data_IF_775399764403
#
_entry.id   IF_775399764403
#
_cell.length_a   1.000
_cell.length_b   1.000
_cell.length_c   1.000
_cell.angle_alpha   90.00
_cell.angle_beta   90.00
_cell.angle_gamma   90.00
#
_symmetry.space_group_name_H-M   'P 1'
#
loop_
_entity.id
_entity.type
_entity.pdbx_description
1 polymer ?
#
# COMPACT_ATOMS: atom_id res chain seq x y z
N UNK A 1 -30.04 -7.42 43.71
CA UNK A 1 -28.15 -8.66 43.84
C UNK A 1 -27.29 -7.82 44.74
N UNK A 2 -26.46 -8.83 45.78
CA UNK A 2 -25.27 -8.23 46.33
C UNK A 2 -24.84 -7.27 46.07
N UNK A 3 -24.73 -6.32 46.64
CA UNK A 3 -23.65 -5.31 46.44
C UNK A 3 -21.89 -5.55 45.71
N UNK A 4 -21.41 -7.04 46.19
CA UNK A 4 -20.48 -7.98 45.76
C UNK A 4 -20.33 -8.09 44.35
N UNK A 5 -21.81 -8.05 43.72
CA UNK A 5 -21.72 -8.45 42.50
C UNK A 5 -22.11 -7.27 41.25
N UNK A 6 -22.23 -6.22 41.77
CA UNK A 6 -22.42 -5.03 41.04
C UNK A 6 -21.29 -4.07 41.29
N UNK A 7 -20.08 -4.40 42.21
CA UNK A 7 -18.66 -4.38 42.08
C UNK A 7 -17.88 -4.76 41.56
N UNK A 8 -17.98 -6.05 40.93
CA UNK A 8 -17.64 -7.11 40.48
C UNK A 8 -17.81 -6.97 38.86
N UNK A 9 -19.07 -6.08 38.56
CA UNK A 9 -19.17 -5.78 36.99
C UNK A 9 -18.68 -4.67 37.00
N UNK A 10 -18.60 -3.57 37.56
CA UNK A 10 -18.17 -2.43 37.47
C UNK A 10 -16.36 -2.43 37.26
N UNK A 11 -15.87 -3.17 38.08
CA UNK A 11 -13.91 -3.69 37.84
C UNK A 11 -14.10 -4.64 36.20
N UNK A 12 -15.27 -5.36 36.01
CA UNK A 12 -15.07 -6.10 35.00
C UNK A 12 -14.77 -5.05 34.01
N UNK A 13 -15.80 -4.36 34.00
CA UNK A 13 -16.45 -3.28 32.51
C UNK A 13 -14.95 -2.06 32.82
N UNK A 14 -14.58 -1.79 33.39
CA UNK A 14 -13.52 -0.60 33.67
C UNK A 14 -12.39 -1.00 33.24
N UNK A 15 -11.94 -2.71 33.44
CA UNK A 15 -10.66 -3.47 33.26
C UNK A 15 -10.93 -3.61 31.46
N UNK A 16 -11.99 -3.54 30.94
CA UNK A 16 -12.83 -4.14 29.71
C UNK A 16 -12.21 -2.42 28.87
N UNK A 17 -12.46 -1.64 29.22
CA UNK A 17 -12.78 -0.33 28.76
C UNK A 17 -11.41 0.46 29.02
N UNK A 18 -10.02 -0.23 29.51
CA UNK A 18 -8.72 -0.09 30.10
C UNK A 18 -8.08 -0.84 29.05
N UNK A 19 -8.24 -2.07 29.15
CA UNK A 19 -7.87 -3.13 27.85
C UNK A 19 -8.12 -2.04 25.90
N UNK A 20 -9.11 -1.84 26.03
CA UNK A 20 -9.40 -0.70 24.53
C UNK A 20 -8.72 0.71 24.47
N UNK A 21 -8.64 1.15 25.43
CA UNK A 21 -7.89 2.71 25.69
C UNK A 21 -6.33 2.33 25.21
N UNK A 22 -5.69 1.35 26.37
CA UNK A 22 -4.54 0.53 25.67
C UNK A 22 -4.19 0.41 24.74
N UNK A 23 -5.32 -0.31 23.91
CA UNK A 23 -4.73 -0.93 22.30
C UNK A 23 -4.59 0.13 21.52
N UNK A 24 -6.10 0.72 21.81
CA UNK A 24 -5.99 2.20 20.74
C UNK A 24 -4.60 3.35 20.74
N UNK A 25 -3.96 3.25 22.17
CA UNK A 25 -2.57 4.48 22.53
C UNK A 25 -1.60 3.92 21.44
N UNK A 26 -1.68 1.75 21.44
CA UNK A 26 -0.58 0.96 20.78
C UNK A 26 -0.43 1.02 19.30
N UNK A 27 -1.82 1.32 18.63
CA UNK A 27 -2.32 1.84 17.77
C UNK A 27 -2.19 2.82 17.19
N UNK A 28 -2.13 3.90 17.60
CA UNK A 28 -1.87 5.09 17.56
C UNK A 28 -0.41 5.68 17.52
N UNK A 29 0.24 4.75 18.43
CA UNK A 29 1.81 5.18 18.64
C UNK A 29 2.36 4.42 17.28
N UNK A 30 1.91 3.24 16.69
CA UNK A 30 2.35 2.12 16.01
C UNK A 30 2.11 3.12 14.72
N UNK A 31 0.91 3.75 14.33
CA UNK A 31 1.03 4.77 13.37
C UNK A 31 2.21 5.96 12.91
N UNK A 32 1.89 6.41 14.21
CA UNK A 32 2.66 7.69 14.37
C UNK A 32 4.10 7.25 13.58
N UNK A 33 4.74 5.84 14.03
CA UNK A 33 5.92 5.42 13.87
C UNK A 33 6.15 5.03 12.85
N UNK A 34 5.41 5.05 11.79
CA UNK A 34 5.25 4.28 10.09
C UNK A 34 6.35 5.81 9.47
N UNK A 35 6.64 5.24 8.48
CA UNK A 35 7.90 5.79 7.27
C UNK A 35 6.32 6.83 6.33
N UNK A 36 5.91 7.43 6.42
CA UNK A 36 4.71 7.83 5.05
C UNK A 36 5.70 9.11 4.07
N UNK A 37 6.55 8.82 3.94
CA UNK A 37 7.72 9.81 2.79
C UNK A 37 8.10 11.00 3.47
N UNK A 38 9.00 11.53 3.08
CA UNK A 38 9.84 13.13 3.49
C UNK A 38 8.30 14.33 3.84
N UNK A 39 7.63 14.53 3.00
CA UNK A 39 6.49 15.44 3.78
C UNK A 39 4.88 14.72 4.38
N UNK A 40 5.36 13.16 4.18
CA UNK A 40 3.98 12.39 4.66
C UNK A 40 3.00 12.09 3.60
N UNK A 41 3.67 12.38 2.27
CA UNK A 41 2.52 11.81 0.77
C UNK A 41 2.31 10.72 0.97
N UNK A 42 2.65 9.96 1.92
CA UNK A 42 2.03 8.11 1.41
C UNK A 42 1.33 8.02 2.48
N UNK A 43 1.15 8.92 3.59
CA UNK A 43 0.14 8.73 4.54
C UNK A 43 -1.22 8.70 4.31
N UNK A 44 -1.65 8.64 3.37
CA UNK A 44 -3.25 8.27 2.35
C UNK A 44 -2.74 6.91 2.34
N UNK A 45 -2.02 5.94 1.99
CA UNK A 45 -1.71 4.48 2.16
C UNK A 45 -1.83 4.12 3.01
N UNK A 46 -1.97 4.69 4.90
CA UNK A 46 -2.48 3.83 6.30
C UNK A 46 -3.83 3.58 6.07
N UNK A 47 -3.88 1.94 6.28
CA UNK A 47 -5.11 1.60 6.56
C UNK A 47 -5.73 1.63 5.71
N UNK A 48 -5.29 1.52 4.04
CA UNK A 48 -5.99 1.33 2.88
C UNK A 48 -5.51 -0.16 2.45
N UNK A 49 -6.22 -0.56 1.16
CA UNK A 49 -5.74 -1.73 0.71
C UNK A 49 -6.00 -2.01 -0.87
N UNK A 50 -5.66 -2.33 -1.28
CA UNK A 50 -5.68 -2.19 -3.01
C UNK A 50 -5.78 -3.58 -3.82
N UNK A 51 -6.47 -3.55 -4.28
CA UNK A 51 -6.44 -4.97 -4.97
C UNK A 51 -6.50 -5.19 -6.40
N UNK A 52 -5.83 -5.83 -6.94
CA UNK A 52 -5.92 -6.33 -8.72
C UNK A 52 -6.37 -7.52 -8.85
N UNK A 53 -7.21 -8.21 -9.76
CA UNK A 53 -7.61 -9.31 -10.24
C UNK A 53 -6.34 -9.58 -11.32
N UNK A 54 -6.18 -10.94 -11.20
CA UNK A 54 -5.46 -11.45 -12.96
C UNK A 54 -5.00 -12.69 -13.15
N UNK A 55 -5.96 -12.81 -13.67
CA UNK A 55 -6.24 -14.36 -14.33
C UNK A 55 -7.55 -15.00 -12.87
N UNK A 56 -7.30 -15.83 -12.10
CA UNK A 56 -7.74 -16.68 -11.10
C UNK A 56 -7.75 -16.08 -9.82
N UNK A 57 -6.10 -14.88 -9.73
CA UNK A 57 -5.95 -14.98 -8.49
C UNK A 57 -6.21 -12.98 -8.29
N UNK A 58 -6.62 -12.82 -7.36
CA UNK A 58 -6.83 -11.29 -6.95
C UNK A 58 -5.45 -11.26 -5.25
N UNK A 59 -4.76 -10.15 -6.13
CA UNK A 59 -3.30 -9.56 -5.54
C UNK A 59 -4.00 -8.20 -4.15
N UNK A 60 -3.73 -8.43 -3.25
CA UNK A 60 -4.10 -7.63 -2.18
C UNK A 60 -2.61 -6.75 -1.35
N UNK A 61 -2.80 -5.65 -1.61
CA UNK A 61 -1.86 -5.09 -0.91
C UNK A 61 -2.25 -4.33 0.14
N UNK A 62 -1.93 -4.59 1.48
CA UNK A 62 -1.58 -3.49 2.14
C UNK A 62 -0.46 -2.51 2.95
N UNK A 63 -0.21 -1.11 2.48
CA UNK A 63 0.91 -0.87 2.82
C UNK A 63 0.67 -0.83 4.75
N UNK A 64 2.04 -0.73 5.00
CA UNK A 64 2.43 -0.64 6.20
C UNK A 64 1.50 -2.21 7.33
N UNK A 65 1.25 -3.09 6.47
CA UNK A 65 0.60 -4.20 7.00
C UNK A 65 1.13 -5.65 6.16
N UNK A 66 0.44 -6.09 5.23
CA UNK A 66 1.01 -7.37 4.55
C UNK A 66 0.56 -7.13 3.07
N UNK A 67 1.32 -8.03 2.09
CA UNK A 67 0.54 -8.47 0.87
C UNK A 67 0.05 -9.71 0.76
N UNK A 68 -1.27 -10.12 0.10
CA UNK A 68 -1.37 -11.06 -0.31
C UNK A 68 -2.14 -11.15 -1.60
N UNK A 69 -2.10 -13.12 -2.08
CA UNK A 69 -2.34 -13.39 -3.31
C UNK A 69 -3.75 -14.18 -3.01
N UNK A 70 -4.74 -14.27 -3.60
CA UNK A 70 -5.86 -14.69 -3.08
C UNK A 70 -6.50 -15.81 -4.32
N UNK A 71 -6.57 -17.33 -3.89
CA UNK A 71 -7.69 -17.86 -4.89
C UNK A 71 -8.74 -18.77 -4.51
N UNK A 72 -9.70 -17.89 -4.76
CA UNK A 72 -11.24 -18.87 -4.00
C UNK A 72 -11.32 -18.63 -2.72
N UNK A 73 -10.85 -19.41 -2.08
CA UNK A 73 -10.81 -19.85 -0.59
C UNK A 73 -9.17 -20.17 0.41
N UNK A 74 -8.66 -20.02 -0.66
CA UNK A 74 -6.95 -20.09 -0.02
C UNK A 74 -6.53 -18.85 -0.39
N UNK A 75 -5.54 -18.07 0.80
CA UNK A 75 -5.03 -16.99 0.92
C UNK A 75 -3.37 -17.43 1.39
N UNK A 76 -2.46 -17.18 -0.01
CA UNK A 76 -0.61 -17.05 0.35
C UNK A 76 -0.33 -15.58 0.65
N UNK A 77 0.52 -15.71 2.12
CA UNK A 77 1.38 -14.39 1.83
C UNK A 77 2.39 -14.10 1.17
N UNK A 78 2.33 -13.19 0.80
CA UNK A 78 3.41 -12.38 -0.42
C UNK A 78 4.16 -11.75 0.51
N UNK A 79 4.42 -11.30 1.76
CA UNK A 79 4.94 -10.53 2.54
C UNK A 79 4.53 -9.41 2.93
N UNK A 80 5.19 -9.20 4.64
CA UNK A 80 5.14 -8.52 5.31
C UNK A 80 5.69 -7.21 4.98
N UNK A 81 5.16 -6.15 5.19
CA UNK A 81 5.66 -4.51 5.02
C UNK A 81 7.39 -4.72 6.19
N UNK A 82 7.90 -4.20 4.47
CA UNK A 82 9.26 -4.01 4.65
C UNK A 82 9.96 -2.68 4.56
N UNK A 83 8.68 -1.74 4.31
CA UNK A 83 9.38 -0.07 4.15
C UNK A 83 9.66 0.12 2.81
N UNK A 84 10.08 1.23 2.94
CA UNK A 84 10.13 2.16 1.29
C UNK A 84 11.36 1.90 0.82
N UNK A 85 11.96 1.67 -0.11
CA UNK A 85 13.45 1.04 -0.73
C UNK A 85 13.78 2.45 -2.00
N UNK A 86 14.55 2.49 -2.90
CA UNK A 86 14.82 3.42 -3.86
C UNK A 86 14.15 4.93 -3.93
N UNK A 87 14.34 5.13 -2.47
CA UNK A 87 14.35 7.21 -2.53
C UNK A 87 12.23 6.68 -2.58
N UNK A 88 11.51 6.16 -1.88
CA UNK A 88 10.33 6.25 -1.90
C UNK A 88 9.58 5.17 -3.52
N UNK A 89 10.65 4.51 -4.51
CA UNK A 89 10.11 4.39 -5.84
C UNK A 89 9.40 2.82 -5.53
N UNK A 90 10.37 1.83 -4.67
CA UNK A 90 9.80 0.64 -4.05
C UNK A 90 9.04 0.44 -2.71
N UNK A 91 7.98 0.21 -2.84
CA UNK A 91 7.22 -0.39 -1.25
C UNK A 91 8.00 -2.06 -1.50
N UNK A 92 8.71 -2.17 -0.40
CA UNK A 92 9.06 -3.55 -0.17
C UNK A 92 7.67 -4.68 0.87
N UNK A 93 7.80 -5.66 0.26
CA UNK A 93 7.10 -6.72 0.95
C UNK A 93 8.02 -8.24 1.11
N UNK A 94 8.40 -8.59 2.24
CA UNK A 94 9.41 -9.78 2.80
C UNK A 94 8.77 -10.64 3.32
N UNK A 95 9.74 -11.85 3.82
CA UNK A 95 9.54 -12.92 4.46
C UNK A 95 7.83 -13.28 4.31
N UNK A 96 6.84 -13.62 3.03
CA UNK A 96 5.69 -14.35 2.87
C UNK A 96 5.90 -16.00 3.21
N UNK A 97 4.98 -16.48 2.50
CA UNK A 97 4.49 -17.88 3.14
C UNK A 97 6.10 -18.64 2.28
N UNK A 98 6.20 -19.92 2.26
CA UNK A 98 7.44 -20.60 2.22
C UNK A 98 6.87 -21.04 0.93
N UNK A 99 8.01 -21.03 -0.27
CA UNK A 99 8.04 -20.90 -1.59
C UNK A 99 8.77 -22.89 -1.57
N UNK A 100 7.70 -23.92 -2.37
CA UNK A 100 8.47 -25.38 -2.89
C UNK A 100 9.89 -24.56 -3.53
N UNK A 101 10.95 -24.84 -3.64
CA UNK A 101 12.53 -24.84 -4.22
C UNK A 101 12.32 -23.21 -4.72
N UNK A 102 12.10 -22.62 -3.97
CA UNK A 102 12.54 -21.05 -4.21
C UNK A 102 12.79 -20.32 -2.67
N UNK A 103 12.37 -19.10 -2.41
CA UNK A 103 12.63 -17.95 -1.52
C UNK A 103 11.77 -18.12 -0.71
N UNK A 104 11.56 -17.05 -0.21
CA UNK A 104 10.29 -17.03 0.58
C UNK A 104 9.16 -15.78 0.21
N UNK A 105 8.13 -15.97 -0.13
CA UNK A 105 7.91 -15.09 -1.23
C UNK A 105 7.58 -13.68 -0.45
N UNK A 106 7.87 -12.83 -1.68
CA UNK A 106 8.35 -11.46 -1.93
C UNK A 106 7.78 -10.32 -2.51
N UNK A 107 7.12 -9.53 -2.85
CA UNK A 107 6.29 -8.74 -3.76
C UNK A 107 6.90 -7.46 -3.22
N UNK A 108 7.85 -6.89 -4.39
CA UNK A 108 7.97 -5.28 -4.32
C UNK A 108 7.04 -4.46 -5.18
N UNK A 109 6.46 -3.33 -4.59
CA UNK A 109 5.98 -2.76 -5.51
C UNK A 109 6.71 -1.25 -6.19
N UNK A 110 6.33 -0.91 -7.48
CA UNK A 110 7.03 -0.01 -8.00
C UNK A 110 5.75 1.37 -7.75
N UNK A 111 6.29 2.27 -7.51
CA UNK A 111 5.53 3.46 -7.96
C UNK A 111 5.36 4.48 -9.15
N UNK A 112 4.52 4.55 -9.13
CA UNK A 112 4.24 5.48 -10.57
C UNK A 112 2.85 6.91 -10.82
N UNK A 113 3.64 7.66 -11.11
CA UNK A 113 2.44 8.49 -11.10
C UNK A 113 1.12 8.24 -11.69
N UNK A 114 -0.24 8.56 -11.02
CA UNK A 114 -1.00 8.41 -11.55
C UNK A 114 -2.18 9.79 -10.81
N UNK A 115 -3.53 9.57 -11.56
CA UNK A 115 -4.71 10.18 -11.38
C UNK A 115 -5.36 9.85 -9.88
N UNK A 116 -4.96 8.84 -9.40
CA UNK A 116 -6.02 7.98 -8.71
C UNK A 116 -4.85 6.98 -8.16
N UNK A 117 -5.36 6.06 -6.48
CA UNK A 117 -4.02 5.51 -6.09
C UNK A 117 -4.92 4.26 -6.50
N UNK A 118 -3.68 3.37 -7.16
CA UNK A 118 -4.14 2.07 -8.24
C UNK A 118 -3.56 1.20 -8.00
N UNK A 119 -3.47 -0.56 -8.02
CA UNK A 119 -2.89 -1.49 -8.13
C UNK A 119 -3.03 -1.94 -9.59
N UNK A 120 -1.79 -1.47 -10.28
CA UNK A 120 -2.13 -1.43 -12.03
C UNK A 120 -1.47 -2.59 -13.21
N UNK A 121 -0.67 -3.12 -12.42
CA UNK A 121 -0.02 -4.65 -12.86
C UNK A 121 0.68 -5.63 -11.89
N UNK A 122 0.72 -6.91 -12.06
CA UNK A 122 1.63 -7.84 -11.60
C UNK A 122 2.26 -8.46 -12.50
N UNK A 123 3.50 -8.71 -12.24
CA UNK A 123 4.34 -10.09 -13.07
C UNK A 123 4.85 -10.78 -11.49
N UNK A 124 5.33 -12.31 -12.36
CA UNK A 124 6.00 -13.01 -11.54
C UNK A 124 7.11 -13.82 -12.71
N UNK A 125 8.14 -12.62 -12.10
CA UNK A 125 9.46 -12.81 -13.07
C UNK A 125 10.33 -13.97 -12.77
N UNK A 126 10.14 -14.25 -11.44
CA UNK A 126 10.96 -15.32 -10.96
C UNK A 126 9.98 -16.32 -9.91
N UNK A 127 9.96 -17.40 -9.65
CA UNK A 127 8.84 -18.25 -8.92
C UNK A 127 9.31 -17.52 -7.29
N UNK A 128 8.23 -16.98 -7.04
CA UNK A 128 7.59 -16.63 -5.93
C UNK A 128 8.37 -14.97 -5.33
N UNK A 129 8.64 -14.53 -6.43
CA UNK A 129 9.31 -12.91 -6.45
C UNK A 129 8.47 -12.60 -7.20
N UNK A 130 7.07 -10.88 -6.70
CA UNK A 130 6.56 -11.06 -7.29
C UNK A 130 6.85 -9.14 -8.15
N UNK A 131 6.84 -8.79 -8.79
CA UNK A 131 6.72 -7.15 -8.93
C UNK A 131 5.33 -6.79 -9.51
N UNK A 132 4.84 -5.86 -9.13
CA UNK A 132 3.80 -5.00 -9.39
C UNK A 132 3.79 -3.46 -9.70
N UNK A 133 3.08 -2.32 -9.65
CA UNK A 133 2.80 -1.36 -9.92
C UNK A 133 1.64 -0.37 -9.75
N UNK A 134 2.11 0.48 -8.59
CA UNK A 134 0.46 1.27 -8.45
C UNK A 134 0.75 2.64 -8.74
N UNK A 135 -0.27 3.08 -8.83
CA UNK A 135 -0.68 4.68 -9.58
C UNK A 135 -0.87 5.39 -8.09
N UNK A 136 0.11 6.31 -8.09
CA UNK A 136 -0.34 7.26 -7.04
C UNK A 136 -0.50 8.67 -7.72
N UNK A 137 -1.15 9.78 -7.11
CA UNK A 137 -0.58 11.02 -6.96
C UNK A 137 0.36 11.64 -6.37
N UNK A 138 0.81 10.66 -5.00
CA UNK A 138 1.33 11.48 -4.32
C UNK A 138 3.08 11.34 -5.07
N UNK A 139 3.07 10.80 -6.05
CA UNK A 139 4.37 9.71 -6.91
C UNK A 139 4.14 11.13 -8.04
N UNK A 140 3.20 12.10 -8.60
CA UNK A 140 3.22 12.94 -9.37
C UNK A 140 3.93 14.40 -8.91
N UNK A 141 5.31 14.62 -9.74
CA UNK A 141 5.94 15.80 -9.44
C UNK A 141 5.32 17.01 -10.46
N UNK A 142 5.75 18.67 -9.94
CA UNK A 142 4.55 19.44 -11.01
C UNK A 142 5.36 19.74 -11.68
N UNK A 143 7.07 19.51 -11.52
CA UNK A 143 8.07 19.71 -12.69
C UNK A 143 8.08 18.75 -13.54
N UNK A 144 7.73 17.53 -13.53
CA UNK A 144 7.26 16.66 -14.42
C UNK A 144 5.63 17.19 -15.49
N UNK A 145 5.00 18.13 -14.62
CA UNK A 145 3.91 18.29 -15.09
C UNK A 145 3.92 19.31 -16.18
N UNK A 146 4.60 20.19 -15.35
CA UNK A 146 5.34 21.08 -16.36
C UNK A 146 5.76 21.04 -17.65
N UNK A 147 6.66 20.03 -17.55
CA UNK A 147 7.77 19.54 -18.73
C UNK A 147 6.83 18.80 -19.94
N UNK A 148 5.79 18.08 -19.39
CA UNK A 148 4.77 17.56 -20.40
C UNK A 148 3.84 18.28 -20.95
N UNK A 149 3.64 19.46 -20.10
CA UNK A 149 2.76 20.42 -20.76
C UNK A 149 3.65 21.65 -21.64
N UNK A 150 4.43 21.51 -21.79
CA UNK A 150 5.34 22.61 -22.77
C UNK A 150 5.34 21.47 -23.58
N UNK A 151 5.67 19.73 -23.62
CA UNK A 151 5.97 19.64 -24.63
C UNK A 151 4.60 19.20 -25.57
N UNK A 152 3.60 19.18 -24.70
CA UNK A 152 2.51 19.34 -25.27
C UNK A 152 1.79 20.23 -26.59
N UNK A 153 2.06 21.83 -25.90
CA UNK A 153 1.66 22.47 -26.23
C UNK A 153 3.01 22.89 -27.83
N UNK A 154 4.24 22.71 -27.45
CA UNK A 154 5.05 22.66 -28.60
C UNK A 154 4.48 21.98 -29.89
N UNK A 155 4.21 20.21 -29.30
CA UNK A 155 3.62 19.39 -30.79
C UNK A 155 2.21 20.15 -31.37
N UNK A 156 1.74 20.65 -30.58
CA UNK A 156 0.24 21.31 -31.05
C UNK A 156 0.53 22.54 -31.70
N UNK A 157 1.73 23.46 -31.85
CA UNK A 157 2.25 24.35 -32.66
C UNK A 157 2.78 24.05 -33.68
N UNK A 158 3.08 22.55 -33.87
CA UNK A 158 3.88 21.96 -35.05
C UNK A 158 3.03 21.51 -35.97
N UNK A 159 2.02 20.84 -35.05
CA UNK A 159 0.80 20.35 -36.08
C UNK A 159 -0.09 21.44 -36.93
N UNK A 160 -0.05 22.64 -35.74
CA UNK A 160 -1.16 24.10 -36.27
C UNK A 160 0.07 24.59 -37.67
N UNK A 161 1.36 24.83 -37.64
CA UNK A 161 1.57 25.40 -38.69
C UNK A 161 1.72 24.44 -39.70
N UNK A 162 1.20 23.22 -40.01
CA UNK A 162 1.34 22.42 -40.53
C UNK A 162 0.21 22.25 -41.62
N UNK A 163 -0.94 22.18 -41.02
CA UNK A 163 -2.05 22.36 -41.48
C UNK A 163 -2.68 24.08 -42.27
N UNK A 164 -1.65 24.85 -42.00
CA UNK A 164 -1.59 25.91 -42.85
C UNK A 164 -0.35 26.71 -43.63
N UNK A 165 -0.50 25.29 -44.37
CA UNK A 165 0.57 25.52 -45.64
C UNK A 165 -0.03 24.11 -46.81
#
# INVERSE_FOLDING_TARGET
>A
MSDAAHVRKDYNDLSRKLSKMQSRISTLENKMKQDYGNEGEFYSFYDQCFEHKENKYIYKICPYKQASQVEGHSTTNLGRWDGFKDSYKIMEFSNGDRCWNGPDRSLKIRLRCGLKNEFDDVDEPSRCEYIASLLTPAFCREERLQELQKRLDSLNQEIQTHDEL
#
